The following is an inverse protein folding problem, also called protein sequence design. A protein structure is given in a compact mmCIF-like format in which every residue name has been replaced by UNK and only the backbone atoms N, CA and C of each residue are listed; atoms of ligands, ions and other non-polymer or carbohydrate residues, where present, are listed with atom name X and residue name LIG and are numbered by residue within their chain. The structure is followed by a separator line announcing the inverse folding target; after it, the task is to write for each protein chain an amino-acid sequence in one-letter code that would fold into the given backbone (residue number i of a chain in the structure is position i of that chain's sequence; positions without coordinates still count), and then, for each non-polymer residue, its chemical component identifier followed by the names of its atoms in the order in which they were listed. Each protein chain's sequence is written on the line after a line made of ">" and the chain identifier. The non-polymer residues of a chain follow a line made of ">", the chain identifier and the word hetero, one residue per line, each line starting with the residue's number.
data_IF_361802078018
#
_entry.id   IF_361802078018
#
_cell.length_a   1.000
_cell.length_b   1.000
_cell.length_c   1.000
_cell.angle_alpha   90.00
_cell.angle_beta   90.00
_cell.angle_gamma   90.00
#
_symmetry.space_group_name_H-M   'P 1'
#
loop_
_entity.id
_entity.type
_entity.pdbx_description
1 polymer ?
#
# COMPACT_ATOMS: atom_id res chain seq x y z
N UNK A 1 -38.06 -19.44 -77.40
CA UNK A 1 -36.70 -20.72 -77.20
C UNK A 1 -36.24 -20.64 -76.28
N UNK A 2 -34.91 -21.31 -76.07
CA UNK A 2 -34.02 -21.15 -75.44
C UNK A 2 -33.29 -19.94 -74.75
N UNK A 3 -32.33 -20.07 -73.63
CA UNK A 3 -32.13 -20.94 -72.49
C UNK A 3 -32.02 -20.30 -71.06
N UNK A 4 -31.77 -20.73 -70.32
CA UNK A 4 -30.66 -20.77 -68.77
C UNK A 4 -29.68 -19.51 -68.59
N UNK A 5 -29.14 -19.02 -67.93
CA UNK A 5 -28.68 -19.26 -66.39
C UNK A 5 -29.14 -18.00 -65.54
N UNK A 6 -28.68 -17.96 -64.11
CA UNK A 6 -27.76 -18.75 -62.92
C UNK A 6 -28.51 -18.52 -61.82
N UNK A 7 -28.03 -19.25 -60.96
CA UNK A 7 -28.28 -18.82 -59.09
C UNK A 7 -27.05 -18.11 -58.44
N UNK A 8 -26.85 -17.36 -57.64
CA UNK A 8 -26.76 -18.07 -56.40
C UNK A 8 -26.93 -17.20 -55.38
N UNK A 9 -27.38 -17.36 -54.06
CA UNK A 9 -27.69 -17.03 -52.68
C UNK A 9 -26.96 -17.10 -52.38
N UNK A 10 -26.57 -16.02 -50.97
CA UNK A 10 -25.52 -16.05 -49.84
C UNK A 10 -26.32 -14.78 -48.72
N UNK A 11 -27.24 -14.85 -47.94
CA UNK A 11 -28.03 -14.06 -46.78
C UNK A 11 -26.29 -14.55 -45.42
N UNK A 12 -26.61 -13.85 -44.60
CA UNK A 12 -26.12 -13.45 -43.27
C UNK A 12 -27.62 -12.89 -42.33
N UNK A 13 -28.14 -12.90 -41.07
CA UNK A 13 -28.81 -12.50 -40.66
C UNK A 13 -28.34 -12.03 -39.70
N UNK A 14 -28.21 -10.57 -39.22
CA UNK A 14 -28.23 -9.43 -38.94
C UNK A 14 -28.43 -9.65 -37.39
N UNK A 15 -28.78 -10.74 -36.13
CA UNK A 15 -29.93 -11.20 -35.49
C UNK A 15 -29.41 -10.30 -34.14
N UNK A 16 -30.27 -9.27 -34.07
CA UNK A 16 -30.65 -8.16 -32.72
C UNK A 16 -30.08 -9.19 -31.39
N UNK A 17 -29.20 -8.33 -30.36
CA UNK A 17 -29.38 -8.88 -29.41
C UNK A 17 -29.20 -7.56 -28.18
N UNK A 18 -29.74 -7.08 -27.33
CA UNK A 18 -30.42 -6.36 -26.86
C UNK A 18 -29.59 -6.34 -25.01
N UNK A 19 -28.67 -5.54 -24.54
CA UNK A 19 -28.37 -5.50 -23.63
C UNK A 19 -28.15 -4.67 -22.60
N UNK A 20 -29.59 -4.32 -22.05
CA UNK A 20 -29.41 -2.92 -21.10
C UNK A 20 -29.49 -3.67 -19.94
N UNK A 21 -28.01 -2.82 -19.72
CA UNK A 21 -27.32 -2.74 -17.95
C UNK A 21 -28.25 -1.82 -16.84
N UNK A 22 -28.93 -2.39 -16.09
CA UNK A 22 -29.95 -1.57 -15.34
C UNK A 22 -28.63 -0.91 -14.37
N UNK A 23 -29.16 0.37 -14.38
CA UNK A 23 -28.55 1.14 -13.35
C UNK A 23 -29.07 1.84 -12.33
N UNK A 24 -29.89 1.52 -11.05
CA UNK A 24 -30.42 1.72 -10.31
C UNK A 24 -30.21 0.81 -9.31
N UNK A 25 -30.08 1.19 -7.86
CA UNK A 25 -30.11 2.74 -6.79
C UNK A 25 -28.84 2.58 -6.17
N UNK A 26 -28.04 3.60 -6.10
CA UNK A 26 -27.60 4.06 -5.24
C UNK A 26 -27.26 5.39 -5.05
N UNK A 27 -28.63 6.34 -4.56
CA UNK A 27 -28.84 7.76 -4.80
C UNK A 27 -30.25 7.93 -4.30
N UNK A 28 -29.90 7.71 -2.87
CA UNK A 28 -30.39 8.45 -1.12
C UNK A 28 -29.66 8.05 -0.15
N UNK A 29 -28.97 8.68 0.00
CA UNK A 29 -28.64 9.06 1.60
C UNK A 29 -27.82 10.23 1.71
N UNK A 30 -28.91 11.71 1.55
CA UNK A 30 -28.57 12.89 1.92
C UNK A 30 -28.52 13.41 2.82
N UNK A 31 -28.39 13.98 4.14
CA UNK A 31 -28.71 15.12 5.11
C UNK A 31 -28.69 14.99 6.30
N UNK A 32 -27.80 14.58 6.76
CA UNK A 32 -27.89 14.47 8.22
C UNK A 32 -26.35 15.25 9.07
N UNK A 33 -26.35 16.31 8.72
CA UNK A 33 -25.11 16.91 9.76
C UNK A 33 -25.76 17.47 10.86
N UNK A 34 -25.21 17.14 12.03
CA UNK A 34 -25.67 18.09 13.65
C UNK A 34 -24.62 19.01 13.52
N UNK A 35 -25.34 20.14 13.85
CA UNK A 35 -24.65 21.25 14.05
C UNK A 35 -24.01 21.63 15.08
N UNK A 36 -22.79 21.48 15.65
CA UNK A 36 -21.56 21.69 16.62
C UNK A 36 -21.44 23.48 16.79
N UNK A 37 -21.11 23.50 17.60
CA UNK A 37 -21.29 24.79 18.51
C UNK A 37 -20.27 25.89 18.10
N UNK A 38 -20.12 26.86 17.86
CA UNK A 38 -18.77 27.94 18.30
C UNK A 38 -18.58 27.80 19.52
N UNK A 39 -17.47 27.63 20.22
CA UNK A 39 -16.76 28.27 21.57
C UNK A 39 -15.46 28.95 20.87
N UNK A 40 -15.57 30.06 21.38
CA UNK A 40 -14.45 31.04 21.23
C UNK A 40 -13.85 30.76 23.13
N UNK A 41 -12.26 31.22 22.76
CA UNK A 41 -11.83 31.69 23.75
C UNK A 41 -10.51 32.33 23.01
N UNK A 42 -10.21 33.48 23.52
CA UNK A 42 -8.85 34.14 23.30
C UNK A 42 -7.78 34.29 24.59
N UNK A 43 -7.06 34.15 24.08
CA UNK A 43 -5.64 35.00 24.53
C UNK A 43 -5.15 34.37 25.97
N UNK A 44 -3.76 34.29 26.16
CA UNK A 44 -2.58 34.35 26.97
C UNK A 44 -1.32 34.07 26.35
N UNK A 45 -0.42 34.72 26.78
CA UNK A 45 1.21 35.64 26.25
C UNK A 45 2.32 34.45 26.67
N UNK A 46 2.70 34.08 25.59
CA UNK A 46 4.37 34.27 25.79
C UNK A 46 5.34 34.05 27.45
N UNK A 47 6.46 33.90 27.26
CA UNK A 47 6.97 33.21 26.87
C UNK A 47 9.08 32.37 28.00
N UNK A 48 10.17 31.92 27.45
CA UNK A 48 11.34 31.43 27.76
C UNK A 48 10.90 30.04 28.46
N UNK A 49 12.07 29.43 28.45
CA UNK A 49 13.67 29.41 28.21
C UNK A 49 14.70 28.64 28.73
N UNK A 50 15.73 28.49 27.85
CA UNK A 50 17.25 27.70 28.14
C UNK A 50 16.92 26.48 29.01
N UNK A 51 17.75 25.36 28.11
CA UNK A 51 19.28 25.16 28.46
C UNK A 51 19.12 24.45 29.71
N UNK A 52 20.42 23.16 29.86
CA UNK A 52 21.60 22.75 30.10
C UNK A 52 21.77 21.41 30.84
N UNK A 53 23.07 20.93 30.68
CA UNK A 53 23.80 19.66 30.82
C UNK A 53 23.66 19.91 32.63
N UNK A 54 23.71 18.48 33.44
CA UNK A 54 24.62 17.74 33.78
C UNK A 54 24.57 16.17 34.05
N UNK A 55 25.73 16.09 34.24
CA UNK A 55 26.59 14.43 34.85
C UNK A 55 26.72 14.53 35.78
N UNK A 56 26.62 13.67 37.07
CA UNK A 56 28.00 12.92 37.78
C UNK A 56 27.44 11.54 37.66
N UNK A 57 28.75 10.45 37.49
CA UNK A 57 30.06 10.49 38.07
C UNK A 57 30.27 10.19 39.81
N UNK A 58 30.53 8.80 39.89
CA UNK A 58 31.22 8.69 41.20
C UNK A 58 32.11 6.80 40.72
N UNK A 59 32.95 6.75 40.74
CA UNK A 59 33.80 5.55 41.21
C UNK A 59 33.74 5.03 42.25
N UNK A 60 33.69 3.81 42.53
CA UNK A 60 34.70 3.62 43.42
C UNK A 60 35.38 1.88 43.02
N UNK A 61 36.44 1.47 43.57
CA UNK A 61 37.30 0.83 43.22
C UNK A 61 37.60 -0.12 44.43
N UNK A 62 37.95 -1.38 44.02
CA UNK A 62 38.86 -2.31 45.44
C UNK A 62 38.03 -2.64 46.92
N UNK A 63 38.10 -4.18 46.51
CA UNK A 63 39.06 -5.38 46.34
C UNK A 63 37.92 -6.39 46.92
N UNK A 64 38.81 -7.79 46.58
CA UNK A 64 37.61 -8.87 46.51
C UNK A 64 37.28 -9.92 47.59
N UNK A 65 37.57 -11.44 46.86
CA UNK A 65 37.30 -12.29 47.92
C UNK A 65 35.92 -12.06 48.93
N UNK A 66 34.51 -13.24 48.53
CA UNK A 66 34.51 -13.99 48.71
C UNK A 66 33.18 -14.77 47.87
N UNK A 67 33.16 -16.16 47.14
CA UNK A 67 31.49 -16.44 46.72
C UNK A 67 30.92 -16.93 47.23
N UNK A 68 29.84 -17.10 47.31
CA UNK A 68 28.45 -17.95 47.52
C UNK A 68 28.08 -18.48 46.03
N UNK A 69 27.48 -19.71 45.73
CA UNK A 69 27.16 -20.33 45.01
C UNK A 69 26.04 -20.08 43.65
N UNK A 70 26.36 -19.23 42.90
CA UNK A 70 25.05 -18.57 42.52
C UNK A 70 24.25 -20.04 41.49
N UNK A 71 23.14 -20.48 42.14
CA UNK A 71 22.59 -21.04 41.26
C UNK A 71 21.42 -20.40 40.23
N UNK A 72 22.14 -20.58 39.15
CA UNK A 72 21.85 -19.84 38.10
C UNK A 72 20.48 -21.32 37.34
N UNK A 73 18.94 -21.29 37.02
CA UNK A 73 18.43 -22.17 36.39
C UNK A 73 18.87 -22.24 35.02
N UNK A 74 18.62 -23.53 34.36
CA UNK A 74 19.16 -23.71 33.13
C UNK A 74 18.88 -22.93 32.29
N UNK A 75 19.66 -21.96 31.56
CA UNK A 75 19.37 -21.39 30.32
C UNK A 75 18.36 -22.37 29.44
N UNK A 76 17.11 -21.33 29.66
CA UNK A 76 15.69 -21.99 28.45
C UNK A 76 16.44 -22.37 26.97
N UNK A 77 16.34 -23.35 26.19
CA UNK A 77 17.11 -23.50 24.88
C UNK A 77 16.35 -22.41 24.39
N UNK A 78 17.02 -21.73 23.76
CA UNK A 78 16.52 -20.35 22.65
C UNK A 78 15.32 -20.95 21.36
N UNK A 79 14.51 -20.79 21.06
CA UNK A 79 13.34 -21.23 20.08
C UNK A 79 14.35 -21.37 19.11
N UNK A 80 14.21 -22.47 17.92
CA UNK A 80 14.85 -22.52 16.78
C UNK A 80 14.43 -21.44 15.97
N UNK A 81 15.15 -21.21 15.63
CA UNK A 81 14.99 -20.02 14.17
C UNK A 81 14.05 -20.65 13.40
N UNK A 82 12.57 -20.20 13.23
CA UNK A 82 11.58 -20.47 12.31
C UNK A 82 12.15 -20.35 11.15
N UNK A 83 12.94 -21.45 10.36
CA UNK A 83 13.04 -21.34 9.05
C UNK A 83 11.70 -21.21 8.28
N UNK A 84 11.99 -20.24 7.76
CA UNK A 84 10.08 -19.87 6.05
C UNK A 84 10.75 -21.05 5.46
N UNK A 85 9.36 -21.57 5.56
CA UNK A 85 9.57 -22.47 3.89
C UNK A 85 9.46 -21.82 2.77
N UNK A 86 10.95 -22.23 1.85
CA UNK A 86 11.05 -21.66 0.59
C UNK A 86 10.04 -21.48 0.08
N UNK A 87 8.62 -22.27 -0.40
CA UNK A 87 7.56 -22.48 -1.06
C UNK A 87 6.52 -21.47 -0.68
N UNK A 88 6.47 -20.89 0.78
CA UNK A 88 5.45 -20.27 1.56
C UNK A 88 5.76 -18.68 0.70
N UNK A 89 4.00 -18.15 0.82
CA UNK A 89 3.98 -16.94 0.11
C UNK A 89 4.24 -15.49 0.40
N UNK A 90 6.18 -14.62 0.20
CA UNK A 90 6.37 -13.58 0.37
C UNK A 90 6.37 -12.72 -0.46
N UNK A 91 6.68 -11.67 -0.01
CA UNK A 91 6.75 -10.46 -0.89
C UNK A 91 7.89 -9.50 -0.24
N UNK A 92 8.55 -9.39 -1.19
CA UNK A 92 10.05 -8.81 -0.97
C UNK A 92 10.98 -9.31 0.09
N UNK A 93 10.90 -10.80 0.34
CA UNK A 93 11.26 -11.12 1.38
C UNK A 93 10.29 -11.17 2.64
N UNK A 94 9.35 -10.55 3.05
CA UNK A 94 8.33 -10.70 4.20
C UNK A 94 7.53 -11.72 4.04
N UNK A 95 7.32 -12.75 4.74
CA UNK A 95 6.06 -13.31 4.79
C UNK A 95 4.25 -13.10 4.95
N UNK A 96 3.50 -13.33 3.59
CA UNK A 96 2.06 -12.45 3.62
C UNK A 96 1.48 -13.30 4.91
N UNK A 97 0.95 -12.58 5.42
CA UNK A 97 -0.21 -13.09 6.68
C UNK A 97 -1.45 -13.84 5.55
N UNK A 98 -2.23 -14.58 5.86
CA UNK A 98 -3.43 -14.77 5.66
C UNK A 98 -4.73 -14.40 5.05
N UNK A 99 -4.66 -12.82 5.78
CA UNK A 99 -5.48 -11.80 4.83
C UNK A 99 -4.81 -10.85 4.85
N UNK A 100 -4.57 -10.10 4.00
CA UNK A 100 -3.45 -9.24 3.22
C UNK A 100 -4.42 -7.61 2.16
N UNK A 101 -3.69 -6.56 2.55
CA UNK A 101 -4.20 -5.69 1.65
C UNK A 101 -2.83 -5.26 0.87
N UNK A 102 -2.61 -5.21 -0.42
CA UNK A 102 -1.50 -4.64 -1.12
C UNK A 102 -1.83 -3.08 -1.68
N UNK A 103 -1.37 -1.61 -1.27
CA UNK A 103 -1.44 -0.52 -1.74
C UNK A 103 -0.21 -0.14 -2.65
N UNK A 104 -0.29 -0.87 -4.14
CA UNK A 104 0.94 -0.78 -4.87
C UNK A 104 0.93 0.95 -5.67
N UNK A 105 2.37 1.13 -5.61
CA UNK A 105 2.65 2.55 -6.33
C UNK A 105 2.68 2.07 -8.01
N UNK A 106 1.64 3.03 -8.73
CA UNK A 106 1.83 2.91 -10.11
C UNK A 106 2.21 4.49 -10.38
N UNK A 107 2.32 5.49 -9.88
CA UNK A 107 2.53 6.73 -10.31
C UNK A 107 3.68 6.99 -10.99
N UNK A 108 3.48 8.15 -11.97
CA UNK A 108 4.73 8.48 -13.49
C UNK A 108 6.09 8.31 -12.90
N UNK A 109 6.83 8.17 -11.72
CA UNK A 109 8.06 7.88 -11.24
C UNK A 109 8.23 6.38 -10.56
N UNK A 110 8.00 5.71 -10.94
CA UNK A 110 7.51 3.98 -11.52
C UNK A 110 8.00 3.89 -12.15
N UNK A 111 8.07 4.90 -13.37
CA UNK A 111 8.54 4.58 -14.60
C UNK A 111 9.97 4.74 -14.97
N UNK A 112 10.80 5.10 -13.73
CA UNK A 112 12.15 5.07 -13.29
C UNK A 112 12.93 4.26 -13.69
N UNK A 113 13.86 4.04 -14.46
CA UNK A 113 15.08 2.83 -14.84
C UNK A 113 16.15 3.50 -13.49
N UNK A 114 16.11 2.81 -12.39
CA UNK A 114 17.37 2.92 -11.05
C UNK A 114 17.18 1.86 -10.08
N UNK A 115 16.83 0.90 -10.81
CA UNK A 115 16.83 0.00 -9.59
C UNK A 115 17.32 -1.45 -10.08
N UNK A 116 18.25 -1.91 -9.32
CA UNK A 116 19.21 -3.44 -9.54
C UNK A 116 18.57 -4.24 -10.55
N UNK A 117 19.31 -5.46 -11.23
CA UNK A 117 18.59 -6.31 -11.83
C UNK A 117 18.04 -7.34 -10.94
N UNK A 118 16.77 -8.02 -11.95
CA UNK A 118 16.16 -8.64 -10.84
C UNK A 118 15.62 -9.66 -11.64
N UNK A 119 14.95 -11.03 -10.77
CA UNK A 119 14.84 -12.03 -11.37
C UNK A 119 13.22 -12.56 -11.49
N UNK A 120 12.70 -12.71 -12.56
CA UNK A 120 11.22 -12.45 -12.77
C UNK A 120 10.78 -13.49 -12.48
N UNK A 121 9.23 -14.14 -12.71
CA UNK A 121 8.36 -15.42 -11.84
C UNK A 121 8.93 -16.37 -13.09
N UNK A 122 9.39 -16.40 -14.32
CA UNK A 122 9.79 -17.27 -15.10
C UNK A 122 11.69 -17.95 -15.00
N UNK A 123 12.24 -17.33 -14.16
CA UNK A 123 13.86 -17.43 -14.13
C UNK A 123 14.48 -16.69 -14.89
N UNK A 124 14.46 -15.50 -15.74
CA UNK A 124 15.08 -14.67 -16.24
C UNK A 124 15.82 -13.70 -15.83
N UNK A 125 16.54 -13.07 -16.00
CA UNK A 125 17.51 -12.10 -15.39
C UNK A 125 16.82 -10.69 -15.94
N UNK A 126 16.37 -9.44 -15.48
CA UNK A 126 15.37 -8.41 -16.59
C UNK A 126 16.45 -7.19 -15.35
N UNK A 127 17.35 -7.01 -16.58
CA UNK A 127 18.50 -5.58 -16.36
C UNK A 127 18.14 -4.48 -16.78
N UNK A 128 18.22 -3.83 -15.57
CA UNK A 128 17.83 -2.16 -15.23
C UNK A 128 16.15 -1.91 -15.66
N UNK A 129 15.49 -2.88 -15.01
CA UNK A 129 13.90 -2.95 -15.31
C UNK A 129 13.74 -1.27 -14.39
N UNK A 130 12.11 -0.83 -14.95
CA UNK A 130 11.69 0.21 -13.99
C UNK A 130 11.33 0.05 -12.76
N UNK A 131 10.68 0.61 -12.05
CA UNK A 131 10.63 0.82 -10.74
C UNK A 131 9.11 -0.25 -10.63
N UNK A 132 8.12 0.17 -11.43
CA UNK A 132 6.98 -0.52 -12.05
C UNK A 132 6.79 -1.72 -12.49
N UNK A 133 7.94 -2.40 -13.29
CA UNK A 133 8.14 -3.45 -13.53
C UNK A 133 8.70 -4.49 -12.82
N UNK A 134 9.50 -4.25 -11.13
CA UNK A 134 9.79 -4.50 -10.45
C UNK A 134 8.66 -5.11 -9.43
N UNK A 135 7.44 -4.07 -9.38
CA UNK A 135 6.04 -4.42 -8.49
C UNK A 135 5.57 -4.92 -9.20
N UNK A 136 5.51 -5.37 -10.43
CA UNK A 136 4.99 -6.52 -11.53
C UNK A 136 5.22 -7.91 -11.16
N UNK A 137 6.60 -7.86 -11.37
CA UNK A 137 7.31 -9.44 -11.59
C UNK A 137 7.06 -9.89 -10.29
N UNK A 138 7.30 -8.81 -8.75
CA UNK A 138 7.03 -9.57 -7.42
C UNK A 138 5.85 -10.06 -6.65
N UNK A 139 5.05 -8.81 -7.60
CA UNK A 139 3.31 -9.26 -7.03
C UNK A 139 2.49 -10.45 -7.82
N UNK A 140 3.16 -10.53 -9.04
CA UNK A 140 2.61 -11.93 -10.12
C UNK A 140 3.73 -13.25 -9.47
N UNK A 141 5.00 -12.98 -9.44
CA UNK A 141 5.52 -14.19 -8.28
C UNK A 141 4.72 -14.59 -6.69
N UNK A 142 4.70 -13.87 -6.18
CA UNK A 142 3.75 -13.69 -5.10
C UNK A 142 2.27 -14.42 -5.24
N UNK A 143 1.32 -13.74 -6.25
CA UNK A 143 0.10 -14.10 -6.60
C UNK A 143 0.21 -15.59 -7.52
N UNK A 144 1.44 -16.04 -7.87
CA UNK A 144 1.32 -17.43 -8.20
C UNK A 144 0.96 -18.25 -7.42
N UNK A 145 1.67 -18.22 -5.77
CA UNK A 145 2.05 -19.02 -5.13
C UNK A 145 0.31 -18.84 -3.95
N UNK A 146 -0.38 -17.87 -4.19
CA UNK A 146 -1.68 -18.02 -3.03
C UNK A 146 -1.89 -19.00 -3.54
N UNK A 147 -3.21 -19.65 -2.24
CA UNK A 147 -3.91 -20.95 -2.22
C UNK A 147 -5.18 -20.44 -1.56
N UNK A 148 -6.30 -21.45 -1.38
CA UNK A 148 -7.33 -20.88 -1.14
C UNK A 148 -7.21 -20.54 0.68
N UNK A 149 -6.77 -20.97 1.15
CA UNK A 149 -5.89 -20.09 2.33
C UNK A 149 -6.23 -18.68 2.69
N UNK A 150 -5.62 -18.16 1.68
CA UNK A 150 -5.49 -16.90 1.65
C UNK A 150 -6.95 -15.97 1.18
N UNK A 151 -6.93 -14.92 1.57
CA UNK A 151 -7.72 -13.51 1.04
C UNK A 151 -6.90 -12.66 0.94
N UNK A 152 -7.09 -11.65 -0.52
CA UNK A 152 -6.54 -10.23 -0.90
C UNK A 152 -7.26 -9.55 -1.21
N UNK A 153 -6.92 -8.13 -1.67
CA UNK A 153 -7.57 -6.78 -2.33
C UNK A 153 -6.66 -6.47 -2.79
N UNK A 154 -5.88 -5.55 -4.00
CA UNK A 154 -5.29 -4.69 -4.36
C UNK A 154 -6.29 -3.17 -4.66
N UNK A 155 -5.12 -2.43 -3.86
CA UNK A 155 -5.63 -0.59 -3.71
C UNK A 155 -4.36 0.07 -4.32
N UNK A 156 -4.99 0.89 -6.19
CA UNK A 156 -3.86 1.14 -7.03
C UNK A 156 -3.57 2.60 -6.11
N UNK A 157 -2.26 2.90 -5.75
CA UNK A 157 -1.77 3.83 -5.65
C UNK A 157 -1.04 4.79 -6.87
N UNK A 158 -2.14 5.30 -7.72
CA UNK A 158 -1.56 6.34 -8.55
C UNK A 158 -3.04 6.91 -8.67
N UNK A 159 -3.39 8.54 -9.64
CA UNK A 159 -3.59 9.37 -9.63
C UNK A 159 -4.47 9.11 -11.12
N UNK A 160 -6.04 9.87 -11.17
CA UNK A 160 -6.28 9.18 -12.36
C UNK A 160 -5.86 9.64 -13.88
N UNK A 161 -6.33 9.01 -14.93
CA UNK A 161 -6.05 9.10 -16.13
C UNK A 161 -6.55 10.49 -17.00
N UNK A 162 -5.96 11.72 -16.80
CA UNK A 162 -6.61 12.84 -16.74
C UNK A 162 -5.84 13.33 -18.42
N UNK A 163 -6.44 12.81 -19.28
CA UNK A 163 -5.92 13.05 -20.59
C UNK A 163 -5.80 14.51 -21.43
N UNK A 164 -6.57 15.44 -20.76
CA UNK A 164 -6.37 16.72 -20.66
C UNK A 164 -5.02 17.48 -20.07
N UNK A 165 -4.82 16.67 -19.10
CA UNK A 165 -3.36 17.31 -18.70
C UNK A 165 -3.84 18.66 -17.43
N UNK A 166 -5.32 18.22 -16.73
CA UNK A 166 -5.97 18.97 -15.58
C UNK A 166 -5.71 18.73 -14.60
N UNK A 167 -4.64 19.11 -13.82
CA UNK A 167 -4.42 18.71 -12.56
C UNK A 167 -5.17 18.57 -11.45
N UNK A 168 -6.43 19.84 -12.03
CA UNK A 168 -7.23 20.13 -10.77
C UNK A 168 -8.56 19.03 -10.20
N UNK A 169 -8.47 17.96 -10.90
CA UNK A 169 -9.55 16.67 -10.49
C UNK A 169 -8.22 16.18 -9.40
N UNK A 170 -8.98 16.03 -8.10
CA UNK A 170 -8.93 15.37 -7.31
C UNK A 170 -8.27 13.61 -7.40
N UNK A 171 -7.28 13.09 -7.15
CA UNK A 171 -6.71 11.66 -7.51
C UNK A 171 -7.98 10.80 -7.33
N UNK A 172 -8.84 9.26 -7.87
CA UNK A 172 -9.11 8.71 -7.25
C UNK A 172 -8.68 6.94 -7.31
N UNK A 173 -8.50 6.69 -5.78
CA UNK A 173 -7.79 5.27 -5.61
C UNK A 173 -9.09 4.45 -6.66
N UNK A 174 -8.37 3.70 -7.35
CA UNK A 174 -9.01 2.38 -7.70
C UNK A 174 -8.72 1.20 -7.38
N UNK A 175 -9.59 0.49 -6.34
CA UNK A 175 -9.51 -1.07 -6.02
C UNK A 175 -9.92 -1.69 -7.13
N UNK A 176 -8.95 -3.10 -6.91
CA UNK A 176 -9.36 -4.08 -7.78
C UNK A 176 -10.48 -5.06 -7.40
N UNK A 177 -10.83 -4.81 -6.38
CA UNK A 177 -12.28 -5.44 -6.32
C UNK A 177 -13.18 -4.63 -5.14
N UNK A 178 -11.99 -3.87 -3.98
CA UNK A 178 -13.03 -3.07 -3.31
C UNK A 178 -13.23 -4.06 -2.07
N UNK A 179 -12.92 -4.97 -1.88
CA UNK A 179 -13.18 -6.22 -0.85
C UNK A 179 -12.04 -7.23 -1.09
N UNK A 180 -12.10 -7.83 0.41
CA UNK A 180 -11.02 -9.23 0.48
C UNK A 180 -11.77 -10.14 -0.83
N UNK A 181 -11.42 -10.79 -1.03
CA UNK A 181 -11.64 -11.91 -1.87
C UNK A 181 -10.68 -13.23 -1.78
N UNK A 182 -11.06 -14.32 -1.44
CA UNK A 182 -10.72 -15.66 -1.40
C UNK A 182 -9.62 -16.03 -2.78
N UNK A 183 -8.19 -16.33 -2.68
CA UNK A 183 -7.31 -16.58 -3.48
C UNK A 183 -7.46 -17.93 -3.84
N UNK A 184 -8.72 -18.18 -4.65
CA UNK A 184 -9.05 -18.84 -5.80
C UNK A 184 -8.38 -18.77 -6.82
N UNK A 185 -7.94 -19.76 -7.81
CA UNK A 185 -7.04 -19.45 -9.20
C UNK A 185 -7.94 -18.56 -9.91
N UNK A 186 -8.95 -19.07 -10.27
CA UNK A 186 -9.58 -17.54 -10.84
C UNK A 186 -9.80 -16.11 -10.49
N UNK A 187 -9.71 -16.06 -9.21
CA UNK A 187 -9.53 -14.72 -8.47
C UNK A 187 -7.52 -14.22 -8.66
N UNK A 188 -7.11 -15.29 -8.74
CA UNK A 188 -5.48 -15.33 -8.75
C UNK A 188 -5.16 -14.73 -10.24
N UNK A 189 -5.61 -14.87 -11.15
CA UNK A 189 -5.52 -14.75 -12.42
C UNK A 189 -5.97 -13.78 -12.93
N UNK A 190 -7.20 -13.17 -12.46
CA UNK A 190 -7.91 -11.76 -12.59
C UNK A 190 -7.14 -10.91 -11.67
N UNK A 191 -6.59 -11.22 -10.50
CA UNK A 191 -5.67 -10.00 -10.01
C UNK A 191 -3.86 -9.77 -10.56
N UNK A 192 -3.70 -11.07 -11.03
CA UNK A 192 -2.37 -10.49 -12.14
C UNK A 192 -3.07 -10.15 -13.42
N UNK A 193 -4.44 -9.94 -14.42
CA UNK A 193 -3.97 -9.07 -14.97
C UNK A 193 -5.00 -7.81 -15.22
N UNK A 194 -4.94 -8.10 -13.90
CA UNK A 194 -4.90 -6.46 -13.16
C UNK A 194 -3.94 -5.55 -13.34
N UNK A 195 -2.85 -6.44 -12.46
CA UNK A 195 -1.67 -5.66 -12.16
C UNK A 195 -0.99 -5.63 -13.34
N UNK A 196 -0.81 -6.24 -14.46
CA UNK A 196 -0.13 -6.36 -16.02
C UNK A 196 -0.84 -5.55 -16.44
N UNK A 197 -1.98 -5.26 -16.54
CA UNK A 197 -2.48 -4.18 -17.10
C UNK A 197 -2.79 -2.89 -16.66
N UNK A 198 -2.45 -2.11 -15.49
CA UNK A 198 -2.86 -1.24 -14.96
C UNK A 198 -0.89 -0.12 -15.40
N UNK A 199 -1.02 0.92 -16.36
CA UNK A 199 -0.09 1.81 -16.22
C UNK A 199 0.20 2.41 -15.54
N UNK A 200 1.56 3.85 -15.52
CA UNK A 200 1.57 4.44 -14.58
C UNK A 200 1.08 5.37 -14.61
N UNK A 201 0.35 6.64 -13.77
CA UNK A 201 -0.25 7.51 -13.75
C UNK A 201 0.43 8.35 -13.38
N UNK A 202 -0.32 9.72 -13.39
CA UNK A 202 0.00 11.37 -12.58
C UNK A 202 -0.42 10.95 -11.14
N UNK A 203 0.39 11.66 -10.33
CA UNK A 203 0.48 11.91 -8.57
C UNK A 203 0.52 10.73 -8.05
N UNK A 204 0.81 10.85 -6.49
CA UNK A 204 0.86 9.80 -5.88
C UNK A 204 -0.31 10.00 -4.35
N UNK A 205 -1.08 9.53 -4.89
CA UNK A 205 -2.65 9.07 -3.74
C UNK A 205 -2.76 8.64 -2.37
N UNK A 206 -1.49 9.15 -1.41
CA UNK A 206 -1.09 8.40 -0.52
C UNK A 206 -2.06 8.43 0.68
N UNK A 207 -3.02 9.45 0.58
CA UNK A 207 -3.75 9.96 1.65
C UNK A 207 -5.38 8.80 1.48
N UNK A 208 -5.72 9.21 0.21
CA UNK A 208 -6.76 8.19 -0.40
C UNK A 208 -6.68 6.91 -0.38
N UNK A 209 -5.34 6.10 -0.96
CA UNK A 209 -5.09 4.92 -0.95
C UNK A 209 -4.80 3.92 0.68
N UNK A 210 -4.54 5.14 1.82
CA UNK A 210 -4.43 4.52 2.46
C UNK A 210 -5.42 4.51 3.52
N UNK A 211 -6.29 5.97 3.55
CA UNK A 211 -7.65 5.57 3.89
C UNK A 211 -8.58 4.25 3.04
N UNK A 212 -8.40 4.41 2.64
CA UNK A 212 -9.31 2.91 1.57
C UNK A 212 -8.71 2.36 2.23
N UNK A 213 -7.23 1.49 2.40
CA UNK A 213 -7.01 0.53 3.17
C UNK A 213 -7.32 0.21 4.94
N UNK A 214 -7.39 1.08 5.32
CA UNK A 214 -7.70 0.80 6.70
C UNK A 214 -9.41 0.64 7.31
N UNK A 215 -10.52 1.23 6.06
CA UNK A 215 -11.87 1.59 5.87
C UNK A 215 -12.54 0.50 4.99
N UNK A 216 -12.27 0.16 4.30
CA UNK A 216 -12.97 -0.41 3.38
C UNK A 216 -12.73 -2.24 3.47
N UNK A 217 -12.16 -2.64 4.25
CA UNK A 217 -11.93 -3.74 4.46
C UNK A 217 -11.78 -4.59 5.99
N UNK A 218 -12.36 -5.17 5.78
CA UNK A 218 -12.93 -6.25 7.38
C UNK A 218 -12.00 -7.37 7.80
N UNK A 219 -11.14 -7.39 8.87
CA UNK A 219 -9.74 -8.06 9.03
C UNK A 219 -10.46 -9.16 9.90
N UNK A 220 -11.27 -9.74 10.14
CA UNK A 220 -12.72 -10.86 10.98
C UNK A 220 -11.92 -11.17 11.94
N UNK A 221 -10.60 -11.76 11.66
CA UNK A 221 -9.94 -12.78 12.68
C UNK A 221 -8.72 -12.43 13.18
N UNK A 222 -8.37 -10.95 12.98
CA UNK A 222 -7.31 -10.39 13.90
C UNK A 222 -6.01 -10.85 13.42
N UNK A 223 -6.12 -11.74 12.16
CA UNK A 223 -4.52 -12.10 11.42
C UNK A 223 -4.75 -11.15 10.36
N UNK A 224 -3.54 -10.68 9.75
CA UNK A 224 -3.84 -9.91 8.88
C UNK A 224 -2.84 -8.92 8.38
N UNK A 225 -2.25 -8.14 7.07
CA UNK A 225 -1.39 -7.69 7.04
C UNK A 225 -1.50 -6.16 5.80
N UNK A 226 -1.27 -5.00 6.05
CA UNK A 226 -1.42 -3.99 5.02
C UNK A 226 0.24 -3.76 4.87
N UNK A 227 0.20 -3.76 3.07
CA UNK A 227 1.89 -3.99 2.49
C UNK A 227 1.81 -2.71 1.79
N UNK A 228 2.33 -1.58 1.77
CA UNK A 228 2.57 -0.28 1.28
C UNK A 228 3.57 -0.25 0.46
N UNK A 229 3.47 -0.36 -0.83
CA UNK A 229 4.93 -0.49 -1.66
C UNK A 229 5.04 1.19 -2.47
N UNK A 230 5.88 1.81 -2.63
CA UNK A 230 5.80 3.29 -2.85
C UNK A 230 7.65 3.58 -3.53
N UNK A 231 7.06 4.86 -4.70
CA UNK A 231 8.93 5.42 -4.26
C UNK A 231 8.55 6.92 -4.61
N UNK A 232 6.92 7.34 -4.05
CA UNK A 232 6.94 8.79 -3.66
C UNK A 232 6.62 9.27 -2.36
N UNK A 233 6.31 10.37 -2.40
CA UNK A 233 5.87 10.91 -1.43
C UNK A 233 4.36 11.51 -1.51
N UNK A 234 3.05 11.68 -0.54
CA UNK A 234 1.99 12.09 -0.80
C UNK A 234 2.25 13.34 -1.61
N UNK A 235 1.08 13.63 -2.92
CA UNK A 235 0.92 14.76 -3.55
C UNK A 235 -0.46 15.43 -2.80
N UNK A 236 -0.41 16.40 -2.52
CA UNK A 236 -1.15 17.75 -2.04
C UNK A 236 -2.32 17.73 -2.88
N UNK A 237 -2.27 17.23 -3.58
CA UNK A 237 -3.52 16.95 -4.56
C UNK A 237 -4.79 16.22 -3.84
N UNK A 238 -4.21 15.62 -2.94
CA UNK A 238 -5.25 14.40 -2.35
C UNK A 238 -5.27 14.54 -1.32
N UNK A 239 -4.75 15.34 -0.64
CA UNK A 239 -4.80 15.56 0.81
C UNK A 239 -5.95 16.72 1.24
N UNK A 240 -6.79 16.49 2.11
CA UNK A 240 -8.18 17.30 1.98
C UNK A 240 -7.20 18.80 2.60
N UNK A 241 -8.05 19.67 2.27
CA UNK A 241 -7.54 21.16 1.95
C UNK A 241 -6.47 21.65 1.37
N UNK A 242 -5.42 20.73 1.42
CA UNK A 242 -4.01 21.41 1.03
C UNK A 242 -4.79 22.37 -0.65
N UNK A 243 -3.94 22.88 -1.00
CA UNK A 243 -4.12 23.11 -3.10
C UNK A 243 -3.25 22.55 -3.72
N UNK A 244 -3.75 21.81 -4.61
CA UNK A 244 -3.22 21.33 -5.84
C UNK A 244 -2.51 22.18 -6.61
N UNK A 245 -1.62 22.41 -6.28
CA UNK A 245 -0.62 23.60 -7.09
C UNK A 245 1.36 23.47 -6.91
N UNK A 246 1.85 23.46 -7.78
CA UNK A 246 3.69 23.21 -7.59
C UNK A 246 4.37 23.90 -6.02
N UNK A 247 4.92 22.97 -5.93
CA UNK A 247 5.47 21.68 -5.77
C UNK A 247 4.51 21.41 -5.39
N UNK A 248 4.30 19.58 -6.42
CA UNK A 248 3.35 19.04 -5.93
C UNK A 248 3.38 18.24 -4.77
N UNK A 249 4.33 18.00 -4.02
CA UNK A 249 4.42 17.21 -2.80
C UNK A 249 5.16 18.49 -2.18
N UNK A 250 4.97 18.24 -0.80
CA UNK A 250 5.18 19.19 0.75
C UNK A 250 5.28 18.27 1.59
N UNK A 251 6.25 19.04 2.78
CA UNK A 251 6.52 18.22 4.48
C UNK A 251 4.75 18.11 4.80
N UNK A 252 3.85 19.27 4.38
CA UNK A 252 2.36 19.64 4.87
C UNK A 252 1.59 18.32 4.66
N UNK A 253 1.84 17.75 3.19
CA UNK A 253 1.27 16.46 2.91
C UNK A 253 1.59 15.63 3.18
N UNK A 254 3.00 15.42 3.77
CA UNK A 254 3.69 14.55 3.98
C UNK A 254 3.31 14.00 5.63
N UNK A 255 3.23 15.17 6.07
CA UNK A 255 2.74 15.56 7.88
C UNK A 255 1.29 15.10 8.24
N UNK A 256 0.13 15.70 7.26
CA UNK A 256 -1.09 15.06 6.96
C UNK A 256 -1.36 13.97 7.03
N UNK A 257 -0.42 13.16 6.20
CA UNK A 257 -0.79 11.61 5.47
C UNK A 257 -0.31 10.70 6.67
N UNK A 258 0.58 11.39 7.43
CA UNK A 258 1.38 10.26 8.68
C UNK A 258 0.53 10.56 9.91
N UNK A 259 -0.33 11.83 10.45
CA UNK A 259 -1.08 12.09 11.14
C UNK A 259 -2.04 11.16 11.34
N UNK A 260 -2.80 11.59 10.11
CA UNK A 260 -4.35 10.89 9.55
C UNK A 260 -4.17 9.27 9.52
N UNK A 261 -3.27 9.01 8.86
CA UNK A 261 -2.94 7.10 8.80
C UNK A 261 -2.64 6.57 10.47
N UNK A 262 -2.31 7.55 11.05
CA UNK A 262 -1.81 6.92 12.60
C UNK A 262 -2.93 6.78 13.55
N UNK A 263 -3.96 7.18 13.12
CA UNK A 263 -5.24 7.30 14.25
C UNK A 263 -6.10 6.23 13.39
N UNK A 264 -6.43 6.07 11.83
CA UNK A 264 -7.03 5.30 11.22
C UNK A 264 -6.32 3.71 11.52
N UNK A 265 -4.97 3.45 11.52
CA UNK A 265 -4.80 2.12 11.69
C UNK A 265 -4.55 1.84 12.62
N UNK A 266 -4.59 3.27 13.59
CA UNK A 266 -4.57 1.85 15.65
C UNK A 266 -5.17 1.20 15.82
N UNK A 267 -6.76 1.21 15.19
CA UNK A 267 -7.80 -0.07 15.45
C UNK A 267 -7.37 -1.04 15.22
N UNK A 268 -6.39 -0.99 13.85
CA UNK A 268 -6.61 -2.44 13.41
C UNK A 268 -5.13 -3.10 13.42
N UNK A 269 -4.10 -2.50 14.46
CA UNK A 269 -2.78 -2.44 14.71
C UNK A 269 -3.37 -3.16 16.66
N UNK A 270 -4.50 -2.57 17.23
CA UNK A 270 -4.82 -2.84 18.10
C UNK A 270 -5.41 -4.66 18.00
N UNK A 271 -6.07 -4.86 16.59
CA UNK A 271 -6.43 -6.04 16.56
C UNK A 271 -5.18 -7.14 15.71
N UNK A 272 -4.29 -6.81 15.97
CA UNK A 272 -2.82 -7.72 15.76
C UNK A 272 -2.21 -7.35 14.41
N UNK A 273 -3.33 -6.41 13.31
CA UNK A 273 -3.25 -6.22 11.96
C UNK A 273 -1.92 -5.59 11.77
N UNK A 274 -0.36 -6.14 10.65
CA UNK A 274 0.67 -5.77 10.87
C UNK A 274 0.71 -4.81 9.34
N UNK A 275 1.64 -3.90 9.67
CA UNK A 275 2.16 -3.25 8.70
C UNK A 275 3.77 -3.30 8.09
N UNK A 276 3.47 -3.49 6.43
CA UNK A 276 4.88 -3.30 5.73
C UNK A 276 5.17 -2.64 4.97
N UNK A 277 5.99 -1.49 5.19
CA UNK A 277 6.38 -0.52 3.95
C UNK A 277 8.00 -0.44 3.13
N UNK A 278 7.26 -0.74 2.06
CA UNK A 278 8.35 -1.35 1.31
C UNK A 278 8.65 -0.05 0.07
N UNK A 279 10.02 0.69 0.42
CA UNK A 279 10.69 1.72 -0.66
C UNK A 279 11.48 0.93 -1.61
N UNK A 280 10.95 1.70 -3.11
CA UNK A 280 11.51 1.29 -4.10
C UNK A 280 12.55 2.01 -4.84
N UNK A 281 13.51 2.39 -5.28
CA UNK A 281 13.99 2.83 -6.17
C UNK A 281 15.07 4.11 -4.89
N UNK A 282 15.98 4.93 -5.52
CA UNK A 282 16.63 6.38 -4.87
C UNK A 282 16.14 7.43 -4.24
N UNK A 283 14.31 7.50 -4.70
CA UNK A 283 14.37 8.87 -3.94
C UNK A 283 13.84 8.70 -2.45
N UNK A 284 14.92 9.60 -2.08
CA UNK A 284 15.49 10.13 -0.36
C UNK A 284 14.04 10.79 0.01
N UNK A 285 13.06 11.48 -0.50
CA UNK A 285 11.98 12.20 0.07
C UNK A 285 10.70 11.11 0.33
N UNK A 286 10.86 10.22 -0.38
CA UNK A 286 9.89 9.07 -0.42
C UNK A 286 10.35 7.99 0.53
N UNK A 287 11.66 7.86 0.83
CA UNK A 287 12.45 7.05 1.47
C UNK A 287 11.68 7.61 3.06
N UNK A 288 12.22 8.32 3.31
CA UNK A 288 12.03 9.33 4.79
C UNK A 288 10.69 9.06 5.04
N UNK A 289 9.33 9.62 4.42
CA UNK A 289 8.51 9.31 4.26
C UNK A 289 7.97 7.72 4.48
N UNK A 290 8.20 7.22 4.26
CA UNK A 290 8.19 5.51 4.46
C UNK A 290 8.60 4.76 5.36
N UNK A 291 9.96 5.48 5.59
CA UNK A 291 10.36 5.08 6.96
C UNK A 291 9.34 5.33 8.11
N UNK A 292 9.45 6.73 8.17
CA UNK A 292 8.26 7.46 9.30
C UNK A 292 6.82 6.75 9.43
N UNK A 293 6.37 6.52 8.19
CA UNK A 293 5.26 5.72 7.87
C UNK A 293 5.04 4.42 8.52
N UNK A 294 5.96 3.49 8.20
CA UNK A 294 6.14 2.25 9.55
C UNK A 294 6.44 2.70 10.82
N UNK A 295 7.58 3.51 10.62
CA UNK A 295 8.37 3.67 12.83
C UNK A 295 7.46 4.73 13.23
N UNK A 296 6.47 5.44 12.93
CA UNK A 296 5.14 5.95 13.70
C UNK A 296 4.00 5.19 13.62
N UNK A 297 3.98 3.85 13.04
CA UNK A 297 2.81 2.96 13.31
C UNK A 297 3.24 1.60 14.06
N UNK A 298 4.49 1.62 14.18
CA UNK A 298 5.22 -0.12 14.40
C UNK A 298 5.08 -0.93 13.53
N UNK A 299 5.53 -0.73 11.44
CA UNK A 299 5.11 -1.36 11.04
C UNK A 299 6.88 -1.48 10.81
N UNK A 300 6.91 -2.61 9.72
CA UNK A 300 8.44 -3.13 9.28
C UNK A 300 8.64 -2.27 8.04
N UNK A 301 9.67 -1.74 7.76
CA UNK A 301 10.10 -0.83 6.57
C UNK A 301 11.60 -1.78 5.82
N UNK A 302 11.43 -1.77 4.59
CA UNK A 302 12.16 -2.52 3.62
C UNK A 302 12.35 -1.58 2.22
N UNK A 303 13.87 -1.50 2.05
CA UNK A 303 14.21 -0.57 0.94
C UNK A 303 14.61 -1.53 -0.18
N UNK A 304 14.22 -1.25 -1.62
CA UNK A 304 14.49 -2.41 -2.49
C UNK A 304 15.41 -1.44 -3.30
N UNK A 305 16.21 -1.85 -3.69
CA UNK A 305 17.20 -0.79 -4.55
C UNK A 305 17.75 -1.66 -6.00
#
# INVERSE_FOLDING_TARGET
>A
MKSIVMMFALGCSLATHLVVYATQDIADTADQRPKLLRATSDGADAPSGRLLLRVPSSASEHNPENAPESNEPPAEPSDPSVENDPDDPSYHGEQLASTFVWVLDFSDSMAVQDVADVEDADGNIVSSPARVDVVRMECVRALRRLDDAFSFDIVKLAGNDNPGGDYMIPPVTKAWRGALVRATPANIEQAIQFVESEGTQWGTPMWTALHAACHNYDFADGDGSIHVLTDGAPTNCDVPNLPCVRPFQSEEAQSAVLSDFSQWFAPMREQGIALHVIQVGLNTAAGVFAMRLASENAGTFTHVR
#
